data_IF_517106024000
#
_entry.id   IF_517106024000
#
_cell.length_a   1.000
_cell.length_b   1.000
_cell.length_c   1.000
_cell.angle_alpha   90.00
_cell.angle_beta   90.00
_cell.angle_gamma   90.00
#
_symmetry.space_group_name_H-M   'P 1'
#
loop_
_entity.id
_entity.type
_entity.pdbx_description
1 polymer ?
#
# COMPACT_ATOMS: atom_id res chain seq x y z
N UNK A 1 -7.05 33.91 -61.80
CA UNK A 1 -7.72 34.28 -60.65
C UNK A 1 -7.41 33.51 -59.03
N UNK A 2 -5.93 33.63 -58.82
CA UNK A 2 -6.11 34.48 -57.28
C UNK A 2 -6.22 33.98 -55.88
N UNK A 3 -5.78 33.97 -55.41
CA UNK A 3 -4.70 34.45 -54.69
C UNK A 3 -4.65 33.37 -53.38
N UNK A 4 -3.34 32.90 -52.73
CA UNK A 4 -2.90 32.20 -51.61
C UNK A 4 -3.44 32.83 -50.44
N UNK A 5 -2.75 32.79 -49.60
CA UNK A 5 -2.89 33.20 -48.25
C UNK A 5 -2.57 31.72 -46.95
N UNK A 6 -1.10 31.91 -46.68
CA UNK A 6 -0.29 31.01 -45.48
C UNK A 6 -0.92 32.15 -44.26
N UNK A 7 -0.90 31.44 -42.80
CA UNK A 7 -0.66 31.95 -41.81
C UNK A 7 -0.30 30.98 -41.26
N UNK A 8 1.28 31.13 -40.71
CA UNK A 8 1.91 30.34 -39.68
C UNK A 8 2.22 31.41 -38.21
N UNK A 9 2.30 30.67 -37.50
CA UNK A 9 2.94 31.25 -36.08
C UNK A 9 1.68 30.54 -35.19
N UNK A 10 1.97 29.95 -34.06
CA UNK A 10 2.88 30.01 -33.01
C UNK A 10 2.40 29.76 -31.59
N UNK A 11 2.91 29.05 -30.62
CA UNK A 11 2.37 28.54 -29.62
C UNK A 11 2.33 27.15 -28.93
N UNK A 12 3.81 26.79 -28.51
CA UNK A 12 3.78 27.28 -27.32
C UNK A 12 4.19 26.49 -26.50
N UNK A 13 4.49 25.40 -26.28
CA UNK A 13 5.31 25.37 -25.04
C UNK A 13 4.21 25.33 -24.02
N UNK A 14 3.98 24.25 -23.82
CA UNK A 14 3.01 24.51 -22.20
C UNK A 14 3.22 22.75 -21.76
N UNK A 15 3.70 21.92 -22.11
CA UNK A 15 3.40 20.15 -21.69
C UNK A 15 4.77 20.14 -20.98
N UNK A 16 6.10 20.75 -20.37
CA UNK A 16 7.05 20.62 -19.68
C UNK A 16 6.55 21.09 -18.31
N UNK A 17 5.68 21.69 -17.88
CA UNK A 17 5.51 22.43 -16.06
C UNK A 17 5.08 20.94 -15.50
N UNK A 18 4.47 19.15 -16.00
CA UNK A 18 3.92 18.49 -15.08
C UNK A 18 4.63 17.79 -14.32
N UNK A 19 5.99 17.13 -14.90
CA UNK A 19 7.18 17.22 -14.10
C UNK A 19 6.61 15.30 -13.75
N UNK A 20 6.08 14.93 -14.24
CA UNK A 20 5.57 13.46 -14.25
C UNK A 20 6.45 12.46 -15.06
N UNK A 21 7.90 12.48 -14.70
CA UNK A 21 8.27 11.19 -14.55
C UNK A 21 7.84 9.67 -14.09
N UNK A 22 7.03 9.17 -14.66
CA UNK A 22 6.32 7.85 -14.42
C UNK A 22 4.99 7.63 -13.76
N UNK A 23 4.16 7.12 -13.23
CA UNK A 23 3.20 6.88 -12.36
C UNK A 23 3.22 7.28 -11.07
N UNK A 24 4.55 8.13 -10.60
CA UNK A 24 5.04 8.37 -8.73
C UNK A 24 3.98 9.07 -8.38
N UNK A 25 3.55 9.16 -7.38
CA UNK A 25 2.76 9.67 -6.41
C UNK A 25 3.94 10.53 -5.06
N UNK A 26 4.37 11.83 -5.64
CA UNK A 26 4.99 13.06 -4.66
C UNK A 26 4.21 13.79 -4.03
N UNK A 27 3.86 14.24 -2.84
CA UNK A 27 3.32 15.57 -2.20
C UNK A 27 4.24 16.86 -2.88
N UNK A 28 3.48 17.63 -3.15
CA UNK A 28 4.16 19.26 -3.64
C UNK A 28 4.60 19.31 -2.23
N UNK A 29 4.54 19.38 -1.20
CA UNK A 29 4.99 20.36 0.38
C UNK A 29 6.04 19.37 1.26
N UNK A 30 6.52 18.01 0.26
CA UNK A 30 7.70 17.26 0.47
C UNK A 30 9.17 18.16 0.54
N UNK A 31 9.22 19.08 -0.21
CA UNK A 31 10.67 19.79 -0.25
C UNK A 31 10.73 21.08 0.83
N UNK A 32 9.72 21.58 1.74
CA UNK A 32 9.30 22.67 3.02
C UNK A 32 9.80 21.42 3.94
N UNK A 33 8.79 20.54 4.04
CA UNK A 33 9.22 19.56 5.25
C UNK A 33 10.29 18.59 5.09
N UNK A 34 10.89 18.12 3.97
CA UNK A 34 12.44 17.91 4.46
C UNK A 34 12.95 19.00 4.94
N UNK A 35 12.95 20.47 4.43
CA UNK A 35 13.84 21.34 5.00
C UNK A 35 13.94 21.38 6.15
N UNK A 36 12.58 21.45 7.06
CA UNK A 36 12.42 22.11 8.41
C UNK A 36 13.01 20.69 9.11
N UNK A 37 12.72 19.39 8.75
CA UNK A 37 13.41 18.27 9.49
C UNK A 37 15.04 18.97 9.82
N UNK A 38 15.29 18.96 8.39
CA UNK A 38 16.81 19.14 8.45
C UNK A 38 17.55 20.20 9.09
N UNK A 39 16.58 20.81 9.49
CA UNK A 39 17.03 22.03 10.39
C UNK A 39 16.51 22.10 12.12
N UNK A 40 15.82 20.77 12.07
CA UNK A 40 15.54 20.43 13.66
C UNK A 40 13.86 21.68 13.56
N UNK A 41 13.03 21.79 12.58
CA UNK A 41 11.77 22.46 13.12
C UNK A 41 10.72 21.48 13.11
N UNK A 42 10.73 20.07 12.61
CA UNK A 42 10.03 19.79 12.31
C UNK A 42 10.32 18.24 13.51
N UNK A 43 9.55 17.81 14.01
CA UNK A 43 9.52 16.40 15.10
C UNK A 43 9.04 15.43 14.13
N UNK A 44 9.69 14.13 13.97
CA UNK A 44 9.17 13.27 13.29
C UNK A 44 7.79 12.38 14.19
N UNK A 45 7.26 12.07 13.73
CA UNK A 45 5.81 11.73 14.69
C UNK A 45 6.17 10.05 13.79
N UNK A 46 6.02 9.29 15.24
CA UNK A 46 6.11 7.78 15.29
C UNK A 46 5.37 7.02 14.27
N UNK A 47 5.58 6.52 13.06
CA UNK A 47 5.37 5.72 12.31
C UNK A 47 3.82 4.72 13.30
N UNK A 48 2.76 4.59 12.56
CA UNK A 48 1.61 3.56 13.22
C UNK A 48 2.11 2.18 12.61
N UNK A 49 2.17 1.30 13.15
CA UNK A 49 1.89 -0.50 12.18
C UNK A 49 0.99 -0.73 11.13
N UNK A 50 1.39 -1.28 10.33
CA UNK A 50 0.06 -1.52 9.27
C UNK A 50 0.50 -2.96 8.17
N UNK A 51 -0.52 -3.38 7.85
CA UNK A 51 -0.03 -4.64 7.39
C UNK A 51 -0.44 -4.65 5.71
N UNK A 52 -0.46 -4.72 5.00
CA UNK A 52 -0.78 -5.24 3.14
C UNK A 52 -0.43 -6.77 2.60
N UNK A 53 -1.40 -7.11 2.18
CA UNK A 53 -1.38 -8.27 1.43
C UNK A 53 -1.38 -8.33 -0.40
N UNK A 54 -0.18 -8.59 -1.17
CA UNK A 54 -0.55 -8.86 -2.47
C UNK A 54 -1.27 -9.98 -2.20
N UNK A 55 -2.51 -10.57 -2.45
CA UNK A 55 -3.32 -11.49 -3.08
C UNK A 55 -3.14 -11.53 -3.94
N UNK A 56 -2.59 -13.34 -4.28
CA UNK A 56 -2.15 -13.36 -5.87
C UNK A 56 -3.16 -14.75 -6.64
N UNK A 57 -2.94 -14.99 -7.70
CA UNK A 57 -3.79 -15.96 -8.31
C UNK A 57 -3.39 -16.44 -9.74
N UNK A 58 -3.41 -17.71 -9.90
CA UNK A 58 -3.16 -18.09 -11.12
C UNK A 58 -4.56 -17.63 -11.82
N UNK A 59 -3.94 -17.24 -13.08
CA UNK A 59 -5.20 -16.48 -14.17
C UNK A 59 -5.72 -17.73 -14.76
N UNK A 60 -6.46 -17.35 -15.96
CA UNK A 60 -7.24 -18.29 -16.48
C UNK A 60 -6.11 -19.13 -17.66
N UNK A 61 -5.44 -18.02 -18.12
CA UNK A 61 -4.64 -18.07 -18.57
C UNK A 61 -3.03 -19.23 -18.10
N UNK A 62 -3.34 -19.20 -17.08
CA UNK A 62 -2.25 -20.08 -16.10
C UNK A 62 -1.05 -19.03 -15.68
N UNK A 63 -1.52 -17.32 -16.23
CA UNK A 63 -0.23 -16.27 -15.33
C UNK A 63 -0.36 -16.07 -14.34
N UNK A 64 0.42 -15.42 -13.48
CA UNK A 64 0.08 -14.75 -12.20
C UNK A 64 -0.43 -13.93 -12.23
N UNK A 65 -2.04 -13.26 -11.04
CA UNK A 65 -2.18 -12.12 -11.34
C UNK A 65 -2.25 -11.73 -9.66
N UNK A 66 -2.40 -10.25 -9.47
CA UNK A 66 -2.23 -9.96 -8.50
C UNK A 66 -3.25 -9.21 -8.13
N UNK A 67 -4.46 -8.97 -7.08
CA UNK A 67 -5.66 -8.04 -6.82
C UNK A 67 -5.21 -6.50 -6.55
N UNK A 68 -5.45 -5.81 -7.31
CA UNK A 68 -4.78 -4.42 -6.95
C UNK A 68 -6.40 -3.72 -6.63
N UNK A 69 -6.09 -2.32 -5.36
CA UNK A 69 -7.44 -1.48 -5.17
C UNK A 69 -6.61 -0.14 -5.95
N UNK A 70 -7.83 0.29 -6.78
CA UNK A 70 -7.20 2.07 -6.68
C UNK A 70 -8.42 2.61 -5.84
N UNK A 71 -7.81 3.24 -4.69
CA UNK A 71 -7.83 4.74 -4.06
C UNK A 71 -9.58 5.86 -4.71
N UNK A 72 -9.76 5.68 -3.48
CA UNK A 72 -10.97 6.99 -4.56
C UNK A 72 -10.02 8.31 -4.67
N UNK A 73 -9.94 9.03 -5.49
CA UNK A 73 -9.52 9.83 -5.90
C UNK A 73 -9.65 11.57 -5.07
N UNK A 74 -10.97 11.33 -4.41
CA UNK A 74 -11.12 12.26 -3.12
C UNK A 74 -10.50 11.95 -2.00
N UNK A 75 -9.96 10.87 -1.57
CA UNK A 75 -9.11 11.07 -0.83
C UNK A 75 -7.98 11.75 -0.54
N UNK A 76 -7.65 12.21 0.72
CA UNK A 76 -7.05 13.34 1.10
C UNK A 76 -5.16 13.12 0.63
N UNK A 77 -5.06 11.72 0.67
CA UNK A 77 -3.75 10.84 1.03
C UNK A 77 -3.45 9.91 -0.27
N UNK A 78 -2.59 9.93 -1.50
CA UNK A 78 -2.42 8.75 -2.41
C UNK A 78 -3.95 8.21 -3.13
N UNK A 79 -4.86 9.63 -3.04
CA UNK A 79 -6.16 9.29 -3.84
C UNK A 79 -5.57 8.90 -5.21
N UNK A 80 -6.76 7.84 -5.54
CA UNK A 80 -6.60 7.64 -7.34
C UNK A 80 -4.83 6.67 -7.23
N UNK A 81 -4.29 6.76 -6.42
CA UNK A 81 -3.25 5.32 -6.56
C UNK A 81 -3.57 3.88 -6.53
N UNK A 82 -2.94 3.11 -7.06
CA UNK A 82 -3.20 1.69 -6.90
C UNK A 82 -2.38 1.52 -5.46
N UNK A 83 -3.15 0.18 -4.63
CA UNK A 83 -2.43 -0.82 -3.77
C UNK A 83 -3.00 -1.97 -3.47
N UNK A 84 -3.00 -2.74 -2.42
CA UNK A 84 -3.47 -4.02 -2.05
C UNK A 84 -4.09 -3.31 -0.63
N UNK A 85 -4.81 -4.28 -0.46
CA UNK A 85 -5.65 -4.86 0.91
C UNK A 85 -4.97 -4.42 1.54
N UNK A 86 -5.16 -3.60 2.87
CA UNK A 86 -4.19 -2.91 3.86
C UNK A 86 -4.55 -2.33 4.62
N UNK A 87 -4.29 -1.74 6.19
CA UNK A 87 -4.72 -1.12 6.45
C UNK A 87 -3.58 -0.97 8.08
N UNK A 88 -4.02 0.07 9.14
CA UNK A 88 -3.27 0.00 10.26
C UNK A 88 -3.67 -1.14 11.26
N UNK A 89 -2.75 -1.61 12.14
CA UNK A 89 -3.03 -2.64 13.12
C UNK A 89 -3.92 -1.95 13.88
N UNK A 90 -5.05 -2.22 14.30
CA UNK A 90 -5.99 -1.50 15.59
C UNK A 90 -5.93 -2.15 16.70
N UNK A 91 -5.80 -1.47 18.05
CA UNK A 91 -5.89 -2.22 19.52
C UNK A 91 -6.17 -3.03 19.35
N UNK A 92 -7.11 -3.74 18.83
CA UNK A 92 -8.05 -5.02 18.78
C UNK A 92 -7.51 -5.90 18.41
N UNK A 93 -6.51 -5.92 17.45
CA UNK A 93 -5.52 -7.07 16.88
C UNK A 93 -4.72 -7.49 17.78
N UNK A 94 -4.30 -6.79 19.20
CA UNK A 94 -3.63 -7.20 20.01
C UNK A 94 -3.93 -8.23 21.03
N UNK A 95 -5.09 -8.25 20.97
CA UNK A 95 -5.99 -9.72 21.79
C UNK A 95 -5.35 -10.90 20.83
N UNK A 96 -5.06 -11.79 22.10
CA UNK A 96 -5.00 -13.20 21.28
C UNK A 96 -6.14 -14.13 20.75
N UNK A 97 -5.92 -14.50 19.98
CA UNK A 97 -6.96 -15.36 18.79
C UNK A 97 -7.16 -16.47 18.50
N UNK A 98 -7.51 -17.47 18.09
CA UNK A 98 -7.16 -19.17 17.89
C UNK A 98 -6.31 -18.90 16.45
N UNK A 99 -5.73 -19.77 17.23
CA UNK A 99 -4.16 -19.70 15.92
C UNK A 99 -3.86 -21.08 15.16
N UNK A 100 -3.26 -20.87 14.20
CA UNK A 100 -2.66 -22.63 13.13
C UNK A 100 -1.66 -21.44 12.34
N UNK A 101 -0.45 -22.26 12.29
CA UNK A 101 0.63 -22.12 11.57
C UNK A 101 1.54 -21.74 12.14
N UNK A 102 2.92 -21.05 11.71
CA UNK A 102 4.09 -20.77 12.21
C UNK A 102 3.16 -19.88 13.43
N UNK A 103 4.09 -19.92 15.01
CA UNK A 103 3.42 -18.96 16.62
C UNK A 103 3.79 -17.71 16.21
N UNK A 104 3.27 -17.03 16.75
CA UNK A 104 3.58 -15.33 17.45
C UNK A 104 4.96 -15.48 17.06
N UNK A 105 5.65 -16.14 18.06
CA UNK A 105 6.82 -16.09 18.24
C UNK A 105 7.65 -16.05 17.02
N UNK A 106 7.61 -16.89 16.23
CA UNK A 106 8.53 -17.45 14.99
C UNK A 106 7.82 -16.47 14.29
N UNK A 107 6.95 -16.32 14.17
CA UNK A 107 6.61 -14.88 13.13
C UNK A 107 7.33 -13.47 13.91
N UNK A 108 7.53 -13.21 14.86
CA UNK A 108 8.31 -12.17 15.43
C UNK A 108 9.85 -12.41 15.24
N UNK A 109 10.04 -13.57 15.39
CA UNK A 109 11.90 -13.66 14.80
C UNK A 109 11.82 -13.23 13.15
N UNK A 110 10.88 -13.68 12.52
CA UNK A 110 10.65 -13.04 11.18
C UNK A 110 10.95 -11.88 10.65
N UNK A 111 9.67 -11.22 11.37
CA UNK A 111 9.09 -9.68 11.39
C UNK A 111 10.34 -8.83 12.31
N UNK A 112 11.22 -9.27 12.60
CA UNK A 112 12.27 -7.97 13.40
C UNK A 112 11.50 -7.23 14.36
N UNK A 113 10.69 -8.19 15.46
CA UNK A 113 9.74 -7.55 16.34
C UNK A 113 9.13 -8.73 17.48
N UNK A 114 8.55 -7.93 18.64
CA UNK A 114 8.87 -8.53 19.60
C UNK A 114 6.99 -9.46 19.67
N UNK A 115 6.50 -10.97 20.04
CA UNK A 115 5.63 -11.58 19.88
C UNK A 115 4.44 -11.10 19.65
N UNK A 116 3.80 -10.59 20.45
CA UNK A 116 2.68 -9.58 20.46
C UNK A 116 2.81 -8.45 19.32
N UNK A 117 3.59 -7.64 18.68
CA UNK A 117 3.13 -6.88 17.84
C UNK A 117 2.97 -7.64 16.53
N UNK A 118 4.25 -8.91 16.30
CA UNK A 118 3.83 -9.97 15.20
C UNK A 118 2.58 -10.42 15.54
N UNK A 119 1.98 -10.55 16.47
CA UNK A 119 0.56 -11.66 16.47
C UNK A 119 -0.29 -10.15 15.60
N UNK A 120 -0.57 -8.70 16.30
CA UNK A 120 -1.23 -7.71 15.50
C UNK A 120 -1.18 -7.60 14.41
N UNK A 121 0.45 -7.63 13.64
CA UNK A 121 0.65 -7.08 12.64
C UNK A 121 -0.28 -8.17 11.86
N UNK A 122 -0.04 -9.98 11.84
CA UNK A 122 -0.55 -10.73 11.42
C UNK A 122 -2.03 -10.80 11.22
N UNK A 123 -2.93 -10.62 12.28
CA UNK A 123 -3.85 -9.96 12.55
C UNK A 123 -4.08 -8.97 11.65
N UNK A 124 -3.94 -7.96 11.34
CA UNK A 124 -4.14 -7.02 10.66
C UNK A 124 -4.21 -7.31 9.26
N UNK A 125 -3.06 -8.26 8.79
CA UNK A 125 -3.13 -8.98 7.24
C UNK A 125 -4.42 -9.05 6.92
N UNK A 126 -4.75 -10.31 7.71
CA UNK A 126 -5.70 -11.40 7.74
C UNK A 126 -7.39 -10.04 7.66
N UNK A 127 -7.34 -9.58 8.44
CA UNK A 127 -8.28 -8.75 8.66
C UNK A 127 -8.07 -7.76 7.80
N UNK A 128 -8.16 -6.99 7.52
CA UNK A 128 -7.49 -6.14 6.44
C UNK A 128 -8.18 -6.52 4.89
N UNK A 129 -7.62 -7.45 4.79
CA UNK A 129 -7.84 -8.67 3.26
C UNK A 129 -9.27 -9.20 3.37
N UNK A 130 -9.59 -9.47 4.27
CA UNK A 130 -11.12 -9.92 4.61
C UNK A 130 -11.89 -8.61 4.63
N UNK A 131 -11.94 -7.47 5.29
CA UNK A 131 -12.50 -6.00 5.04
C UNK A 131 -12.74 -5.56 3.81
N UNK A 132 -11.32 -5.35 3.28
CA UNK A 132 -11.62 -4.56 1.86
C UNK A 132 -11.41 -5.71 0.50
N UNK A 133 -10.96 -7.26 0.54
CA UNK A 133 -11.37 -8.05 -0.53
C UNK A 133 -12.29 -8.89 -0.76
N UNK A 134 -12.75 -9.16 0.66
CA UNK A 134 -13.81 -10.38 0.53
C UNK A 134 -13.30 -11.40 0.88
N UNK A 135 -12.02 -11.33 1.25
CA UNK A 135 -10.86 -13.13 1.61
C UNK A 135 -10.83 -13.29 3.00
N UNK A 136 -10.56 -14.66 3.39
CA UNK A 136 -10.38 -14.97 4.40
C UNK A 136 -9.56 -15.78 4.72
N UNK A 137 -8.69 -15.22 5.48
CA UNK A 137 -7.25 -16.78 5.64
C UNK A 137 -7.19 -17.27 6.85
N UNK A 138 -8.38 -17.83 6.72
CA UNK A 138 -8.83 -18.83 8.15
C UNK A 138 -9.79 -19.54 8.18
N UNK A 139 -9.71 -20.82 8.89
CA UNK A 139 -10.73 -21.87 9.07
C UNK A 139 -11.40 -22.52 10.21
N UNK A 140 -11.96 -23.53 10.30
CA UNK A 140 -12.06 -23.84 11.22
C UNK A 140 -11.55 -25.35 12.04
N UNK A 141 -10.29 -25.47 11.01
CA UNK A 141 -9.31 -26.39 11.51
C UNK A 141 -7.60 -25.85 10.89
N UNK A 142 -6.98 -26.47 11.01
CA UNK A 142 -5.18 -25.95 10.80
C UNK A 142 -5.05 -26.33 9.33
N UNK A 143 -5.66 -27.35 8.49
CA UNK A 143 -6.22 -27.86 7.13
C UNK A 143 -6.53 -27.03 6.32
N UNK A 144 -7.60 -26.51 6.98
CA UNK A 144 -8.19 -26.11 5.77
C UNK A 144 -8.79 -24.51 5.73
N UNK A 145 -9.44 -23.98 5.03
CA UNK A 145 -10.20 -22.79 5.17
C UNK A 145 -11.65 -22.12 4.78
N UNK A 146 -12.49 -21.48 5.31
CA UNK A 146 -13.73 -21.61 4.88
C UNK A 146 -13.95 -21.14 2.75
N UNK A 147 -14.50 -21.87 2.46
CA UNK A 147 -14.29 -22.14 0.88
C UNK A 147 -15.32 -21.02 1.01
N UNK A 148 -16.24 -20.25 1.07
CA UNK A 148 -17.31 -19.25 0.59
C UNK A 148 -17.70 -18.35 1.94
N UNK A 149 -17.09 -17.41 1.31
CA UNK A 149 -17.00 -16.18 2.66
C UNK A 149 -18.60 -15.10 1.66
N UNK A 150 -19.15 -15.49 1.06
CA UNK A 150 -20.22 -14.70 0.42
C UNK A 150 -21.43 -14.96 1.16
N UNK A 151 -22.41 -14.37 1.17
CA UNK A 151 -23.58 -14.01 1.59
C UNK A 151 -23.84 -13.23 2.59
N UNK A 152 -24.99 -12.74 2.66
CA UNK A 152 -25.75 -11.63 4.11
C UNK A 152 -24.64 -11.79 5.38
N UNK A 153 -24.66 -12.71 5.79
CA UNK A 153 -24.00 -12.87 7.29
C UNK A 153 -22.50 -12.93 7.08
N UNK A 154 -22.20 -13.29 6.34
CA UNK A 154 -20.50 -13.01 5.83
C UNK A 154 -20.26 -11.11 5.76
N UNK A 155 -21.44 -10.97 5.17
CA UNK A 155 -21.35 -9.45 4.60
C UNK A 155 -21.70 -8.11 6.09
N UNK A 156 -22.36 -8.60 7.00
CA UNK A 156 -22.40 -8.07 7.80
C UNK A 156 -21.55 -8.08 9.23
N UNK A 157 -20.80 -9.33 8.89
CA UNK A 157 -19.44 -9.26 9.98
C UNK A 157 -18.50 -8.60 9.09
N UNK A 158 -18.17 -8.56 7.70
CA UNK A 158 -17.30 -7.45 7.10
C UNK A 158 -17.76 -6.11 7.23
N UNK A 159 -18.78 -5.70 7.38
CA UNK A 159 -19.43 -4.25 7.60
C UNK A 159 -18.96 -4.12 9.22
N UNK A 160 -19.20 -4.91 10.36
CA UNK A 160 -18.81 -4.78 11.13
C UNK A 160 -17.71 -4.75 11.89
N UNK A 161 -16.90 -5.22 11.07
CA UNK A 161 -15.39 -5.30 11.31
C UNK A 161 -14.44 -4.59 10.41
N UNK A 162 -14.84 -3.68 9.52
CA UNK A 162 -14.67 -2.33 8.80
C UNK A 162 -15.20 -0.98 9.60
N UNK A 163 -16.52 -1.24 10.19
CA UNK A 163 -16.97 -0.40 11.10
C UNK A 163 -16.54 -0.08 12.76
N UNK A 164 -15.47 -1.10 12.86
CA UNK A 164 -14.55 -1.69 14.04
C UNK A 164 -15.81 -1.92 15.16
N UNK A 165 -17.01 -2.40 14.80
CA UNK A 165 -17.81 -2.50 15.71
C UNK A 165 -17.54 -3.99 16.51
N UNK A 166 -17.14 -5.12 15.76
CA UNK A 166 -16.65 -6.17 16.09
C UNK A 166 -15.05 -6.44 15.68
N UNK A 167 -14.26 -6.55 16.88
CA UNK A 167 -12.98 -6.87 16.74
C UNK A 167 -13.00 -8.41 16.02
N UNK A 168 -11.80 -8.25 15.25
CA UNK A 168 -11.51 -9.68 14.39
C UNK A 168 -11.16 -10.87 15.45
N UNK A 169 -10.75 -10.90 16.60
CA UNK A 169 -10.54 -12.06 17.60
C UNK A 169 -12.18 -12.19 17.90
N UNK A 170 -12.92 -11.68 18.46
CA UNK A 170 -14.31 -11.98 18.94
C UNK A 170 -15.19 -12.48 17.35
N UNK A 171 -14.98 -12.25 16.23
CA UNK A 171 -15.43 -12.87 15.05
C UNK A 171 -14.82 -14.03 14.89
N UNK A 172 -13.79 -14.18 15.50
CA UNK A 172 -13.19 -15.74 14.87
C UNK A 172 -13.52 -16.60 15.83
N UNK A 173 -13.74 -16.43 17.09
CA UNK A 173 -13.80 -16.92 17.80
C UNK A 173 -15.99 -17.54 17.78
N UNK A 174 -16.64 -16.33 17.65
CA UNK A 174 -18.02 -16.27 17.36
C UNK A 174 -17.99 -17.30 16.24
N UNK A 175 -17.06 -17.38 15.21
CA UNK A 175 -17.50 -18.34 13.97
C UNK A 175 -16.46 -19.79 14.51
N UNK A 176 -16.21 -19.80 15.35
CA UNK A 176 -15.16 -21.11 15.52
C UNK A 176 -14.01 -21.11 14.46
N UNK A 177 -13.12 -20.17 13.98
CA UNK A 177 -12.47 -20.37 13.29
C UNK A 177 -11.40 -19.88 13.90
N UNK A 178 -10.19 -20.55 13.41
CA UNK A 178 -8.19 -20.27 13.32
C UNK A 178 -7.92 -19.34 12.00
N UNK A 179 -7.01 -18.00 12.69
CA UNK A 179 -6.29 -17.83 11.90
C UNK A 179 -5.33 -19.02 11.22
N UNK A 180 -5.47 -18.41 10.24
CA UNK A 180 -4.14 -19.20 9.00
C UNK A 180 -3.00 -18.27 8.55
N UNK A 181 -1.87 -18.57 10.07
CA UNK A 181 -0.93 -17.51 9.74
C UNK A 181 0.00 -18.66 8.65
N UNK A 182 0.18 -19.64 8.33
CA UNK A 182 0.84 -20.63 7.56
C UNK A 182 0.41 -19.83 6.00
N UNK A 183 -0.79 -19.49 6.01
CA UNK A 183 -1.17 -18.79 4.28
C UNK A 183 -0.34 -17.70 3.92
N UNK A 184 0.19 -16.85 5.01
CA UNK A 184 0.85 -15.75 4.71
C UNK A 184 2.80 -16.25 4.57
N UNK A 185 2.76 -15.36 3.67
CA UNK A 185 4.32 -14.87 3.40
C UNK A 185 4.87 -13.38 3.48
N UNK A 186 5.61 -13.46 4.33
CA UNK A 186 6.59 -12.19 4.40
C UNK A 186 7.26 -11.64 2.87
N UNK A 187 6.75 -10.34 2.74
CA UNK A 187 7.54 -9.99 1.36
C UNK A 187 8.56 -8.86 1.32
N UNK A 188 7.89 -7.64 2.19
CA UNK A 188 8.97 -6.23 2.16
C UNK A 188 8.00 -5.58 3.35
N UNK A 189 8.98 -5.01 3.93
CA UNK A 189 8.58 -3.62 4.98
C UNK A 189 9.27 -2.25 4.61
N UNK A 190 8.40 -1.58 4.39
CA UNK A 190 8.51 -0.34 4.12
C UNK A 190 8.27 0.88 5.13
N UNK A 191 8.43 1.68 5.78
CA UNK A 191 8.08 2.67 6.79
C UNK A 191 8.51 4.35 5.90
N UNK A 192 7.33 4.70 6.20
CA UNK A 192 6.81 6.12 5.48
C UNK A 192 8.18 7.33 5.94
N UNK A 193 8.63 8.00 5.13
CA UNK A 193 9.74 8.95 5.54
C UNK A 193 9.55 9.89 6.32
N UNK A 194 10.51 10.03 7.03
CA UNK A 194 10.39 10.92 8.77
C UNK A 194 9.95 12.44 8.72
N UNK A 195 9.67 12.75 7.85
CA UNK A 195 9.07 14.37 6.84
C UNK A 195 8.23 14.04 6.97
N UNK A 196 7.31 13.25 6.79
CA UNK A 196 6.00 12.93 6.66
C UNK A 196 4.84 13.43 7.76
N UNK A 197 3.74 13.59 7.57
CA UNK A 197 2.94 14.11 8.88
C UNK A 197 1.63 12.55 9.23
N UNK A 198 2.03 11.80 8.38
CA UNK A 198 0.87 10.65 8.37
C UNK A 198 2.39 9.47 8.03
N UNK A 199 2.43 8.81 9.52
CA UNK A 199 3.60 7.62 8.93
C UNK A 199 3.00 6.39 9.31
N UNK A 200 3.59 5.29 8.36
CA UNK A 200 3.56 3.87 8.72
C UNK A 200 4.49 3.12 9.16
N UNK A 201 4.38 1.95 9.47
CA UNK A 201 5.60 0.81 9.53
C UNK A 201 4.90 -0.08 8.64
N UNK A 202 4.94 -0.40 7.36
CA UNK A 202 4.22 -1.45 6.39
C UNK A 202 4.75 -2.59 6.11
N UNK A 203 4.16 -3.79 7.14
CA UNK A 203 4.38 -5.25 6.33
C UNK A 203 3.76 -5.67 5.72
N UNK A 204 4.72 -5.94 4.29
CA UNK A 204 3.67 -6.56 3.11
C UNK A 204 3.86 -7.78 3.28
N UNK A 205 2.84 -8.93 3.03
CA UNK A 205 2.85 -10.27 2.77
C UNK A 205 2.33 -10.26 1.59
N UNK A 206 2.49 -11.52 1.05
CA UNK A 206 2.07 -12.56 -0.18
C UNK A 206 0.96 -13.19 0.58
N UNK A 207 -0.30 -13.80 -0.50
CA UNK A 207 -0.95 -14.95 -0.07
C UNK A 207 -1.21 -15.47 -0.84
N UNK A 208 -2.25 -16.58 -0.93
CA UNK A 208 -2.85 -17.32 -2.80
C UNK A 208 -4.13 -17.29 -2.29
N UNK A 209 -5.51 -16.93 -3.45
CA UNK A 209 -6.26 -16.50 -3.39
C UNK A 209 -6.98 -17.87 -2.86
N UNK A 210 -7.94 -18.52 -2.07
CA UNK A 210 -8.04 -19.60 -1.47
C UNK A 210 -8.78 -19.96 -2.58
N UNK A 211 -8.83 -21.38 -2.59
CA UNK A 211 -9.46 -22.27 -3.23
C UNK A 211 -11.39 -22.01 -2.65
N UNK A 212 -12.22 -21.67 -3.80
CA UNK A 212 -13.65 -21.36 -3.82
C UNK A 212 -13.90 -19.88 -3.47
N UNK A 213 -13.03 -19.27 -2.46
CA UNK A 213 -13.88 -17.93 -2.13
C UNK A 213 -13.32 -16.92 -3.69
N UNK A 214 -14.13 -15.88 -3.25
CA UNK A 214 -14.19 -14.50 -4.78
C UNK A 214 -13.74 -12.82 -3.84
N UNK A 215 -13.48 -12.51 -4.64
CA UNK A 215 -12.68 -11.06 -4.50
C UNK A 215 -14.14 -10.42 -4.17
N UNK A 216 -14.23 -9.82 -3.09
CA UNK A 216 -15.50 -8.66 -2.58
C UNK A 216 -15.78 -7.75 -4.55
N UNK A 217 -16.84 -6.98 -4.34
CA UNK A 217 -16.77 -5.90 -5.18
C UNK A 217 -15.75 -4.92 -4.76
N UNK A 218 -16.04 -3.54 -4.77
CA UNK A 218 -15.09 -2.04 -4.76
C UNK A 218 -15.80 -1.73 -3.03
N UNK A 219 -14.84 -1.07 -1.89
CA UNK A 219 -15.26 -1.05 -0.87
C UNK A 219 -15.40 0.57 -1.01
N UNK A 220 -16.11 1.41 0.49
CA UNK A 220 -16.35 2.75 0.59
C UNK A 220 -15.00 3.38 0.33
N UNK A 221 -13.24 2.60 0.06
CA UNK A 221 -12.26 3.23 0.07
C UNK A 221 -11.52 3.14 -1.03
N UNK A 222 -11.88 1.88 -2.34
CA UNK A 222 -11.91 2.00 -3.32
C UNK A 222 -12.82 2.17 -4.27
N UNK A 223 -12.54 2.74 -5.68
CA UNK A 223 -13.49 2.80 -6.79
C UNK A 223 -13.63 1.75 -8.14
N UNK A 224 -12.07 1.20 -7.37
CA UNK A 224 -12.00 -0.09 -8.70
C UNK A 224 -11.34 -0.98 -8.20
N UNK A 225 -11.28 -2.22 -8.29
CA UNK A 225 -10.62 -3.16 -7.94
C UNK A 225 -10.35 -4.19 -8.95
N UNK A 226 -8.99 -4.71 -9.23
CA UNK A 226 -8.46 -5.19 -10.92
C UNK A 226 -7.92 -6.98 -10.31
N UNK A 227 -7.97 -7.49 -11.15
CA UNK A 227 -6.70 -8.32 -11.18
C UNK A 227 -5.91 -7.97 -12.25
N UNK A 228 -4.77 -8.04 -12.20
CA UNK A 228 -3.80 -7.47 -13.26
C UNK A 228 -2.35 -8.22 -13.07
N UNK A 229 -1.67 -8.56 -14.45
CA UNK A 229 -0.69 -9.02 -14.22
C UNK A 229 0.74 -8.65 -13.06
N UNK A 230 1.49 -9.00 -12.88
CA UNK A 230 2.50 -7.95 -12.00
C UNK A 230 3.20 -6.95 -13.27
N UNK A 231 3.70 -7.91 -14.65
CA UNK A 231 4.52 -6.57 -15.79
C UNK A 231 3.72 -5.76 -15.89
N UNK A 232 2.20 -6.44 -16.11
CA UNK A 232 1.46 -5.34 -16.92
C UNK A 232 1.04 -3.97 -16.09
N UNK A 233 0.83 -4.32 -14.59
CA UNK A 233 0.64 -3.36 -13.64
C UNK A 233 1.73 -2.51 -13.60
N UNK A 234 3.46 -3.27 -13.56
CA UNK A 234 4.69 -2.44 -13.28
C UNK A 234 4.85 -1.35 -15.20
N UNK A 235 4.33 -1.92 -16.47
CA UNK A 235 4.50 -1.16 -17.29
C UNK A 235 3.11 -0.28 -17.31
N UNK A 236 2.17 -0.35 -16.65
CA UNK A 236 0.84 0.77 -16.55
C UNK A 236 1.66 2.16 -15.76
N UNK A 237 2.51 1.45 -14.30
CA UNK A 237 3.30 2.82 -13.53
C UNK A 237 4.31 3.23 -14.67
N UNK A 238 5.19 2.80 -15.48
CA UNK A 238 6.37 3.22 -16.03
C UNK A 238 5.83 3.64 -16.96
N UNK A 239 4.55 3.93 -17.67
CA UNK A 239 3.34 5.15 -18.43
C UNK A 239 3.05 5.64 -18.25
N UNK A 240 2.87 5.95 -16.59
CA UNK A 240 2.30 6.93 -15.92
C UNK A 240 0.74 6.67 -15.81
N UNK A 241 0.05 5.69 -16.51
CA UNK A 241 -1.00 4.83 -16.16
C UNK A 241 -1.61 4.18 -15.23
N UNK A 242 -1.09 4.25 -14.31
CA UNK A 242 -1.24 3.45 -13.19
C UNK A 242 -0.47 4.25 -11.96
N UNK A 243 -1.11 5.44 -11.24
CA UNK A 243 -0.45 5.65 -10.39
C UNK A 243 -0.28 4.80 -9.23
N UNK A 244 1.14 4.70 -8.67
CA UNK A 244 1.43 3.88 -7.60
C UNK A 244 2.31 4.38 -6.29
N UNK A 245 2.88 4.75 -5.13
CA UNK A 245 3.79 4.73 -4.21
C UNK A 245 4.32 3.87 -4.43
N UNK A 246 6.25 4.15 -4.08
CA UNK A 246 7.24 3.62 -4.67
C UNK A 246 7.11 2.37 -3.77
N UNK A 247 6.64 1.71 -2.48
CA UNK A 247 6.74 0.75 -2.13
C UNK A 247 5.65 -0.47 -3.07
N UNK A 248 4.32 -0.25 -3.25
CA UNK A 248 3.71 -0.62 -4.26
C UNK A 248 4.28 -1.21 -5.45
N UNK A 249 4.82 -0.01 -6.51
CA UNK A 249 5.52 -0.34 -7.48
C UNK A 249 7.05 -1.43 -7.26
N UNK A 250 7.77 -1.34 -6.30
CA UNK A 250 8.95 -1.95 -5.92
C UNK A 250 8.16 -3.66 -5.42
N UNK A 251 7.48 -3.80 -4.25
CA UNK A 251 6.52 -4.96 -4.13
C UNK A 251 6.07 -5.75 -6.07
N UNK A 252 5.67 -5.35 -6.59
CA UNK A 252 5.05 -5.35 -8.08
C UNK A 252 6.48 -6.29 -8.64
N UNK A 253 7.78 -5.07 -8.48
CA UNK A 253 8.89 -5.57 -9.55
C UNK A 253 9.53 -6.81 -9.06
N UNK A 254 9.49 -6.97 -7.66
CA UNK A 254 9.28 -8.13 -7.07
C UNK A 254 9.25 -9.41 -7.43
N UNK A 255 7.94 -9.63 -7.61
CA UNK A 255 7.13 -10.61 -8.31
C UNK A 255 7.24 -11.30 -9.86
N UNK A 256 8.11 -10.35 -10.66
CA UNK A 256 8.34 -10.41 -12.03
C UNK A 256 9.16 -11.52 -12.33
N UNK A 257 10.71 -11.97 -11.39
CA UNK A 257 10.94 -12.86 -11.48
C UNK A 257 10.61 -14.68 -11.29
N UNK A 258 8.84 -14.69 -11.13
CA UNK A 258 8.32 -15.52 -10.30
C UNK A 258 7.16 -15.67 -12.06
N UNK A 259 7.11 -16.84 -11.97
CA UNK A 259 5.90 -17.87 -12.86
C UNK A 259 4.72 -17.53 -12.84
N UNK A 260 4.68 -18.51 -11.19
CA UNK A 260 3.65 -18.92 -10.77
C UNK A 260 3.30 -18.43 -8.79
N UNK A 261 2.06 -18.66 -8.41
CA UNK A 261 1.87 -18.59 -7.05
C UNK A 261 2.37 -19.07 -6.40
N UNK A 262 2.68 -20.59 -6.35
CA UNK A 262 3.81 -21.11 -5.70
C UNK A 262 5.29 -21.18 -5.31
N UNK A 263 5.79 -20.77 -6.78
CA UNK A 263 7.28 -19.91 -6.22
C UNK A 263 7.03 -18.90 -5.92
N UNK A 264 6.19 -17.47 -5.86
CA UNK A 264 6.14 -16.44 -5.37
C UNK A 264 6.33 -17.12 -3.54
N UNK A 265 5.11 -18.30 -3.35
CA UNK A 265 4.95 -18.33 -1.63
C UNK A 265 5.85 -19.30 -0.80
N UNK A 266 6.75 -20.19 -1.83
CA UNK A 266 7.99 -20.46 -1.54
C UNK A 266 9.62 -19.72 -1.18
N UNK A 267 9.34 -18.60 -2.03
CA UNK A 267 10.25 -17.80 -2.11
C UNK A 267 10.56 -16.70 -0.68
N UNK A 268 9.21 -16.49 -0.39
CA UNK A 268 8.62 -15.34 0.87
C UNK A 268 9.34 -16.04 2.28
N UNK A 269 9.75 -16.84 2.62
CA UNK A 269 10.84 -17.40 3.84
C UNK A 269 11.93 -16.81 3.90
N UNK A 270 12.37 -16.85 2.61
CA UNK A 270 14.36 -16.52 2.28
C UNK A 270 14.43 -14.98 2.55
N UNK A 271 12.88 -14.25 1.99
CA UNK A 271 13.03 -12.44 1.83
C UNK A 271 14.10 -11.68 3.06
N UNK A 272 14.56 -10.63 2.80
CA UNK A 272 15.11 -9.76 3.56
C UNK A 272 13.87 -9.20 3.98
N UNK A 273 13.51 -9.01 5.01
CA UNK A 273 12.44 -7.63 5.53
C UNK A 273 13.10 -6.26 6.39
N UNK A 274 14.86 -6.31 6.19
CA UNK A 274 14.94 -4.80 6.79
C UNK A 274 14.09 -3.57 5.81
N UNK A 275 13.33 -2.86 7.10
CA UNK A 275 12.74 -1.75 6.50
C UNK A 275 13.62 -1.27 5.25
N UNK A 276 12.81 -0.77 4.56
CA UNK A 276 13.54 -0.12 3.33
C UNK A 276 13.18 1.80 3.73
N UNK A 277 14.07 2.37 4.25
CA UNK A 277 13.96 3.96 4.52
C UNK A 277 14.18 4.83 3.50
N UNK A 278 13.39 5.85 3.37
CA UNK A 278 13.74 6.89 2.45
C UNK A 278 15.16 7.99 3.42
N UNK A 279 15.71 8.17 2.59
CA UNK A 279 16.67 9.31 2.54
C UNK A 279 17.14 10.38 2.24
N UNK A 280 16.50 12.08 3.07
CA UNK A 280 17.07 13.18 2.58
C UNK A 280 18.01 13.52 2.21
N UNK A 281 18.96 14.21 2.08
CA UNK A 281 20.16 14.90 2.20
C UNK A 281 19.75 16.44 1.11
N UNK A 282 20.39 17.51 2.51
CA UNK A 282 20.74 18.41 1.40
C UNK A 282 22.41 18.55 0.90
N UNK A 283 22.12 19.14 -0.37
CA UNK A 283 23.45 19.24 -1.41
C UNK A 283 23.35 20.68 -1.55
N UNK A 284 23.97 21.89 -1.28
CA UNK A 284 23.71 22.91 -1.69
C UNK A 284 22.33 23.50 -1.89
N UNK A 285 21.61 24.20 -2.62
CA UNK A 285 20.12 24.27 -2.22
C UNK A 285 19.31 22.84 -2.98
N UNK A 286 20.02 21.98 -3.25
CA UNK A 286 19.02 20.84 -3.51
C UNK A 286 18.91 19.86 -2.39
N UNK A 287 17.69 19.52 -2.76
CA UNK A 287 17.15 18.21 -2.05
C UNK A 287 17.45 16.86 -3.15
N UNK A 288 17.73 15.88 -1.94
CA UNK A 288 18.25 14.60 -3.00
C UNK A 288 17.40 13.83 -2.14
N UNK A 289 16.14 12.94 -2.10
CA UNK A 289 15.57 12.09 -1.81
C UNK A 289 15.91 11.03 -2.04
N UNK A 290 15.97 9.99 -1.78
CA UNK A 290 17.03 8.48 -2.32
C UNK A 290 16.42 7.13 -1.34
N UNK A 291 15.53 6.36 -2.12
CA UNK A 291 15.80 4.93 -1.30
C UNK A 291 17.14 4.07 -1.32
N UNK A 292 17.70 3.73 -0.22
CA UNK A 292 18.67 2.80 -0.72
C UNK A 292 18.69 1.27 -0.81
N UNK A 293 19.02 1.15 -2.38
CA UNK A 293 18.68 -0.58 -2.57
C UNK A 293 16.75 -0.24 -3.99
N UNK A 294 16.87 0.72 -4.07
CA UNK A 294 15.89 1.46 -4.79
C UNK A 294 16.12 2.88 -5.19
N UNK A 295 17.27 2.71 -6.23
CA UNK A 295 17.95 4.24 -6.91
C UNK A 295 16.61 4.95 -7.80
N UNK A 296 16.07 3.52 -8.09
CA UNK A 296 15.41 4.26 -9.36
C UNK A 296 13.99 5.22 -9.15
N UNK A 297 13.70 5.22 -7.44
CA UNK A 297 13.13 6.64 -6.96
C UNK A 297 13.69 7.37 -6.63
N UNK A 298 14.69 7.82 -6.99
CA UNK A 298 15.88 9.23 -6.25
C UNK A 298 15.21 10.21 -7.25
N UNK A 299 15.08 10.88 -6.40
CA UNK A 299 14.57 12.70 -6.66
C UNK A 299 15.59 13.64 -6.38
N UNK A 300 15.76 14.62 -7.05
CA UNK A 300 16.55 15.67 -7.04
C UNK A 300 15.53 16.74 -7.39
N UNK A 301 15.03 17.31 -5.80
CA UNK A 301 14.14 18.42 -5.56
C UNK A 301 14.79 19.65 -5.43
N UNK A 302 14.60 20.95 -6.44
CA UNK A 302 15.13 22.33 -6.65
C UNK A 302 13.88 23.24 -6.29
N UNK A 303 14.21 24.39 -6.11
CA UNK A 303 13.44 25.12 -4.93
C UNK A 303 12.45 26.02 -6.13
N UNK A 304 11.33 25.65 -5.83
CA UNK A 304 10.13 26.84 -5.97
C UNK A 304 10.44 28.19 -4.64
N UNK A 305 9.93 29.54 -5.14
CA UNK A 305 9.75 29.97 -4.07
C UNK A 305 8.66 29.89 -3.13
N UNK A 306 9.44 30.06 -1.65
CA UNK A 306 8.37 29.82 -0.58
C UNK A 306 7.07 30.49 -1.01
N UNK A 307 5.88 29.38 -0.68
CA UNK A 307 4.44 29.80 -1.08
C UNK A 307 4.26 30.70 0.52
N UNK A 308 4.30 31.89 -0.46
CA UNK A 308 3.51 32.91 1.20
C UNK A 308 2.49 32.72 1.17
N UNK A 309 1.37 32.43 2.51
CA UNK A 309 0.42 32.34 2.75
C UNK A 309 -0.10 33.71 2.65
N UNK A 310 -0.97 33.86 1.51
CA UNK A 310 -1.81 35.27 1.53
C UNK A 310 -2.00 35.63 2.48
N UNK A 311 -1.50 36.78 3.24
CA UNK A 311 -2.35 37.09 3.79
C UNK A 311 -3.74 37.93 3.80
N UNK A 312 -4.59 37.44 4.59
CA UNK A 312 -6.01 37.80 4.73
C UNK A 312 -5.95 39.32 4.74
N UNK A 313 -6.27 40.13 4.37
CA UNK A 313 -6.04 41.57 3.55
C UNK A 313 -7.68 41.67 5.04
N UNK A 314 -7.91 42.36 5.93
CA UNK A 314 -8.62 43.19 6.71
C UNK A 314 -9.57 43.87 5.62
N UNK A 315 -10.97 43.69 4.97
CA UNK A 315 -11.59 44.68 4.60
C UNK A 315 -11.95 45.69 5.63
N UNK A 316 -11.65 46.14 5.34
CA UNK A 316 -12.39 48.25 5.84
C UNK A 316 -13.47 48.31 5.18
N UNK A 317 -14.54 48.18 5.57
CA UNK A 317 -15.98 48.91 4.85
C UNK A 317 -16.37 49.66 5.82
N UNK A 318 -16.60 51.10 5.71
CA UNK A 318 -17.45 51.93 6.51
C UNK A 318 -18.89 52.05 6.16
#
# INVERSE_FOLDING_TARGET
MVTTNGRTGGGGADDRASGRENGQWYPPEWPDRIRRLAHGELEPVPPRRASTVLLLRTGADGALAVHMLRRRTSMAFAGGAYAYPGGAVDPRDERDVPWAGPSPGEWAARLGVEPEVAQAVVCAAVRETFEEAGVLLAGPDPATVVADTTGAEWEADRAALAGHELSFGDFLERRGLLLRSDLLGGWARWITPEFEPRRYDTWFFVAALPDGQRTAGVSTEADRAVWIRPAEAVAGYDRGELLMMPPTVSTLRALLPYEDVPAVLASAGERDLTPVLARARLVGEEIVLSWPGHEEFTKHLSSGPPHTPATATPGADA
#
